data_IF_519864843045
#
_entry.id   IF_519864843045
#
_cell.length_a   1.000
_cell.length_b   1.000
_cell.length_c   1.000
_cell.angle_alpha   90.00
_cell.angle_beta   90.00
_cell.angle_gamma   90.00
#
_symmetry.space_group_name_H-M   'P 1'
#
loop_
_entity.id
_entity.type
_entity.pdbx_description
1 polymer ?
#
# COMPACT_ATOMS: atom_id res chain seq x y z
N UNK A 1 11.79 -47.39 33.85
CA UNK A 1 12.22 -45.56 33.73
C UNK A 1 12.98 -45.56 32.89
N UNK A 2 12.09 -44.44 31.74
CA UNK A 2 12.21 -43.99 30.70
C UNK A 2 13.35 -42.59 30.71
N UNK A 3 14.37 -42.82 30.05
CA UNK A 3 15.37 -42.16 30.23
C UNK A 3 14.97 -40.67 29.36
N UNK A 4 14.49 -39.83 30.52
CA UNK A 4 13.94 -38.48 29.78
C UNK A 4 15.21 -37.67 29.63
N UNK A 5 16.47 -38.11 28.57
CA UNK A 5 17.44 -36.95 28.15
C UNK A 5 16.40 -36.21 27.13
N UNK A 6 16.36 -34.92 27.51
CA UNK A 6 15.77 -34.33 26.23
C UNK A 6 16.72 -33.52 25.88
N UNK A 7 17.34 -34.18 24.79
CA UNK A 7 18.46 -33.45 23.57
C UNK A 7 18.06 -31.77 24.14
N UNK A 8 19.37 -30.74 24.43
CA UNK A 8 19.36 -29.57 24.00
C UNK A 8 18.68 -29.02 22.87
N UNK A 9 19.08 -29.71 21.59
CA UNK A 9 18.13 -29.51 20.41
C UNK A 9 16.76 -29.42 21.04
N UNK A 10 16.04 -30.47 21.07
CA UNK A 10 15.14 -30.66 21.13
C UNK A 10 13.93 -29.63 22.54
N UNK A 11 14.63 -29.10 23.52
CA UNK A 11 14.58 -28.26 23.71
C UNK A 11 14.54 -27.09 23.49
N UNK A 12 15.66 -26.76 22.66
CA UNK A 12 16.30 -25.24 22.01
C UNK A 12 14.77 -24.76 21.01
N UNK A 13 14.60 -26.38 20.04
CA UNK A 13 13.62 -26.11 19.17
C UNK A 13 12.13 -26.39 19.71
N UNK A 14 11.51 -26.59 20.76
CA UNK A 14 10.69 -26.35 21.90
C UNK A 14 10.33 -24.86 22.04
N UNK A 15 12.16 -24.09 23.16
CA UNK A 15 11.64 -23.09 23.40
C UNK A 15 11.31 -22.13 21.96
N UNK A 16 11.50 -22.26 20.83
CA UNK A 16 11.56 -21.47 19.69
C UNK A 16 10.54 -21.71 18.77
N UNK A 17 9.74 -22.67 19.11
CA UNK A 17 8.31 -22.59 18.79
C UNK A 17 7.41 -22.68 19.95
N UNK A 18 7.31 -22.43 21.05
CA UNK A 18 6.60 -22.21 22.11
C UNK A 18 6.41 -20.62 22.31
N UNK A 19 7.79 -19.87 22.22
CA UNK A 19 7.75 -18.69 22.62
C UNK A 19 8.26 -17.80 21.51
N UNK A 20 8.79 -18.16 20.84
CA UNK A 20 8.92 -17.05 20.15
C UNK A 20 8.16 -17.15 18.23
N UNK A 21 8.15 -18.09 17.95
CA UNK A 21 7.00 -18.70 16.79
C UNK A 21 5.62 -17.58 16.79
N UNK A 22 5.21 -17.99 18.07
CA UNK A 22 3.69 -17.55 18.44
C UNK A 22 3.41 -16.40 18.44
N UNK A 23 4.58 -15.44 19.22
CA UNK A 23 4.37 -14.28 19.35
C UNK A 23 4.47 -13.58 18.25
N UNK A 24 5.88 -14.28 17.49
CA UNK A 24 6.29 -13.85 15.81
C UNK A 24 4.89 -13.64 15.02
N UNK A 25 4.43 -14.55 15.01
CA UNK A 25 3.05 -14.84 14.19
C UNK A 25 2.06 -13.59 14.38
N UNK A 26 2.04 -13.72 15.81
CA UNK A 26 0.82 -12.63 16.23
C UNK A 26 1.05 -11.15 15.39
N UNK A 27 2.08 -11.15 16.10
CA UNK A 27 2.80 -9.68 15.81
C UNK A 27 2.73 -9.06 14.35
N UNK A 28 2.99 -10.29 13.31
CA UNK A 28 3.08 -9.96 11.84
C UNK A 28 1.58 -10.33 11.61
N UNK A 29 0.94 -10.58 11.77
CA UNK A 29 -1.53 -10.90 11.18
C UNK A 29 -1.69 -10.00 12.18
N UNK A 30 -0.98 -8.88 13.18
CA UNK A 30 -1.86 -7.56 13.69
C UNK A 30 -1.08 -6.31 12.60
N UNK A 31 0.26 -6.86 11.76
CA UNK A 31 0.73 -5.92 11.14
C UNK A 31 0.20 -6.00 9.01
N UNK A 32 -0.18 -7.17 9.11
CA UNK A 32 -1.13 -7.55 8.42
C UNK A 32 -2.66 -6.67 8.06
N UNK A 33 -3.09 -7.21 9.23
CA UNK A 33 -4.68 -6.76 8.89
C UNK A 33 -4.68 -5.09 9.28
N UNK A 34 -3.40 -4.42 9.69
CA UNK A 34 -3.76 -3.18 10.29
C UNK A 34 -2.70 -2.34 8.98
N UNK A 35 -2.41 -3.01 7.90
CA UNK A 35 -1.33 -2.38 7.14
C UNK A 35 -2.46 -1.47 5.86
N UNK A 36 -1.61 -0.41 6.07
CA UNK A 36 -2.15 0.63 5.44
C UNK A 36 -1.23 1.66 4.19
N UNK A 37 -1.93 1.95 3.13
CA UNK A 37 -0.68 2.87 2.19
C UNK A 37 -0.49 3.84 2.92
N UNK A 38 0.95 3.60 2.54
CA UNK A 38 2.23 4.70 3.40
C UNK A 38 2.22 6.31 2.54
N UNK A 39 2.18 7.08 3.31
CA UNK A 39 2.42 8.41 1.96
C UNK A 39 3.16 8.20 0.78
N UNK A 40 4.44 7.98 1.15
CA UNK A 40 5.95 7.89 0.22
C UNK A 40 5.72 6.63 -0.41
N UNK A 41 4.72 5.31 -0.49
CA UNK A 41 4.79 4.41 -1.23
C UNK A 41 3.53 4.42 -2.35
N UNK A 42 3.34 4.02 -3.55
CA UNK A 42 2.88 3.97 -4.21
C UNK A 42 2.26 2.54 -4.57
N UNK A 43 1.25 2.36 -5.28
CA UNK A 43 -0.02 1.44 -5.77
C UNK A 43 0.81 -0.51 -5.68
N UNK A 44 1.54 0.09 -6.28
CA UNK A 44 2.59 -1.23 -6.92
C UNK A 44 3.55 -1.57 -5.81
N UNK A 45 3.80 -0.70 -4.91
CA UNK A 45 5.05 -0.80 -3.65
C UNK A 45 4.13 -1.39 -2.41
N UNK A 46 3.26 -0.77 -2.15
CA UNK A 46 1.87 -1.24 -0.92
C UNK A 46 0.92 -3.24 -1.53
N UNK A 47 0.86 -3.15 -2.91
CA UNK A 47 0.56 -4.66 -3.06
C UNK A 47 1.85 -5.17 -3.00
N UNK A 48 2.85 -4.86 -2.80
CA UNK A 48 4.02 -6.05 -2.59
C UNK A 48 4.20 -6.25 -1.48
N UNK A 49 4.38 -5.63 -0.64
CA UNK A 49 4.57 -5.41 1.17
C UNK A 49 3.35 -5.91 1.46
N UNK A 50 1.83 -5.83 1.13
CA UNK A 50 1.04 -6.67 1.26
C UNK A 50 1.23 -8.23 1.07
N UNK A 51 1.70 -8.69 0.29
CA UNK A 51 2.11 -9.88 -0.68
C UNK A 51 3.02 -10.63 0.23
N UNK A 52 4.34 -9.89 0.83
CA UNK A 52 5.68 -10.16 1.49
C UNK A 52 4.67 -10.87 2.60
N UNK A 53 4.11 -9.84 3.47
CA UNK A 53 3.55 -10.78 4.36
C UNK A 53 3.03 -12.44 4.45
N UNK A 54 2.16 -12.53 3.61
CA UNK A 54 1.68 -13.93 3.04
C UNK A 54 2.95 -14.86 3.07
N UNK A 55 4.01 -14.90 2.44
CA UNK A 55 4.98 -15.37 2.32
C UNK A 55 6.13 -15.54 3.31
N UNK A 56 5.41 -14.81 4.35
CA UNK A 56 6.21 -15.23 5.43
C UNK A 56 5.51 -15.93 7.05
N UNK A 57 4.40 -16.17 6.47
CA UNK A 57 3.07 -17.01 7.83
C UNK A 57 4.11 -18.11 7.36
N UNK A 58 3.55 -19.05 8.43
CA UNK A 58 3.51 -20.80 8.29
C UNK A 58 2.32 -21.63 7.27
N UNK A 59 2.05 -22.19 6.91
CA UNK A 59 1.61 -23.22 6.02
C UNK A 59 -0.28 -23.25 6.50
N UNK A 60 -0.03 -23.11 7.81
CA UNK A 60 -1.18 -23.34 8.35
C UNK A 60 -2.06 -22.13 8.37
N UNK A 61 -1.19 -20.70 8.53
CA UNK A 61 -1.60 -19.34 8.86
C UNK A 61 -1.90 -18.88 7.44
N UNK A 62 -1.18 -19.15 6.34
CA UNK A 62 -0.99 -18.90 5.42
C UNK A 62 -2.24 -18.80 4.33
N UNK A 63 -3.18 -20.07 4.74
CA UNK A 63 -4.33 -20.33 4.22
C UNK A 63 -5.14 -19.50 4.59
N UNK A 64 -5.23 -19.07 5.96
CA UNK A 64 -6.05 -17.70 6.14
C UNK A 64 -6.15 -16.41 5.89
N UNK A 65 -5.14 -16.06 5.76
CA UNK A 65 -4.02 -14.87 5.79
C UNK A 65 -4.62 -14.58 3.93
N UNK A 66 -4.22 -15.51 3.05
CA UNK A 66 -4.42 -15.22 1.80
C UNK A 66 -6.03 -15.17 1.78
N UNK A 67 -6.80 -15.53 2.49
CA UNK A 67 -8.17 -15.42 1.75
C UNK A 67 -8.79 -14.02 2.60
N UNK A 68 -7.97 -13.33 3.33
CA UNK A 68 -8.38 -11.95 3.77
C UNK A 68 -7.63 -10.84 2.70
N UNK A 69 -6.59 -11.22 1.59
CA UNK A 69 -5.71 -10.85 0.91
C UNK A 69 -5.99 -9.14 0.52
N UNK A 70 -7.25 -10.18 -0.28
CA UNK A 70 -7.72 -8.59 -0.99
C UNK A 70 -8.51 -7.66 -0.42
N UNK A 71 -9.51 -8.63 0.77
CA UNK A 71 -10.00 -7.17 1.84
C UNK A 71 -9.36 -6.03 2.20
N UNK A 72 -8.11 -7.07 2.90
CA UNK A 72 -6.46 -6.15 3.71
C UNK A 72 -5.95 -5.09 2.16
N UNK A 73 -5.81 -5.38 1.46
CA UNK A 73 -5.57 -4.52 0.09
C UNK A 73 -6.37 -3.28 -0.23
N UNK A 74 -7.80 -3.21 0.06
CA UNK A 74 -9.07 -2.83 -0.30
C UNK A 74 -8.85 -1.60 0.79
N UNK A 75 -8.80 -2.16 2.23
CA UNK A 75 -9.01 -1.02 3.28
C UNK A 75 -7.51 -0.55 3.23
N UNK A 76 -6.44 -1.37 3.38
CA UNK A 76 -5.10 -0.40 3.36
C UNK A 76 -5.00 1.10 2.20
N UNK A 77 -5.52 0.79 0.68
CA UNK A 77 -5.08 1.23 -0.16
C UNK A 77 -5.75 3.19 0.03
N UNK A 78 -5.11 3.99 -0.38
CA UNK A 78 -5.46 5.83 0.00
C UNK A 78 -7.48 5.32 -1.05
N UNK A 79 -7.52 6.93 0.14
CA UNK A 79 -9.02 6.78 0.24
C UNK A 79 -9.64 6.92 -1.71
N UNK A 80 -8.46 7.81 -2.06
CA UNK A 80 -8.93 8.10 -3.25
C UNK A 80 -8.97 7.07 -4.74
N UNK A 81 -8.71 5.81 -4.25
CA UNK A 81 -8.47 4.62 -4.77
C UNK A 81 -9.56 3.86 -4.52
N UNK A 82 -9.67 3.10 -2.64
CA UNK A 82 -10.24 2.56 -2.22
C UNK A 82 -11.69 3.19 -2.70
N UNK A 83 -12.12 4.28 -2.87
CA UNK A 83 -13.73 4.25 -2.90
C UNK A 83 -14.16 4.07 -4.26
N UNK A 84 -13.18 2.96 -5.34
CA UNK A 84 -13.51 2.93 -6.29
C UNK A 84 -13.42 1.25 -6.72
N UNK A 85 -13.01 0.80 -5.82
CA UNK A 85 -12.29 -0.54 -5.96
C UNK A 85 -13.11 -1.34 -4.34
N UNK A 86 -13.70 -0.51 -3.43
CA UNK A 86 -14.19 -0.97 -2.36
C UNK A 86 -15.42 -1.86 -2.96
N UNK A 87 -16.15 -1.93 -3.88
CA UNK A 87 -17.09 -2.80 -4.20
C UNK A 87 -16.61 -4.65 -4.49
N UNK A 88 -14.81 -4.17 -5.02
CA UNK A 88 -14.27 -5.31 -5.79
C UNK A 88 -13.79 -6.90 -4.70
N UNK A 89 -13.98 -6.63 -3.68
CA UNK A 89 -13.76 -7.63 -2.47
C UNK A 89 -13.30 -8.98 -2.86
N UNK A 90 -14.80 -9.30 -3.48
CA UNK A 90 -15.00 -10.40 -4.32
C UNK A 90 -13.99 -10.88 -5.40
N UNK A 91 -13.48 -10.07 -5.68
CA UNK A 91 -12.24 -10.38 -6.94
C UNK A 91 -10.37 -10.96 -6.14
N UNK A 92 -10.32 -11.92 -7.44
CA UNK A 92 -9.14 -12.14 -7.44
C UNK A 92 -8.20 -11.00 -6.84
N UNK A 93 -7.19 -10.83 -6.01
CA UNK A 93 -6.28 -10.06 -5.72
C UNK A 93 -5.70 -9.18 -6.78
N UNK A 94 -5.02 -10.33 -7.54
CA UNK A 94 -4.46 -9.38 -8.99
C UNK A 94 -5.39 -8.64 -9.80
N UNK A 95 -6.63 -8.76 -10.05
CA UNK A 95 -7.42 -7.88 -10.77
C UNK A 95 -7.51 -7.01 -10.05
N UNK A 96 -8.21 -6.97 -8.97
CA UNK A 96 -8.34 -5.52 -7.55
C UNK A 96 -7.05 -4.33 -8.25
N UNK A 97 -5.50 -5.82 -7.83
CA UNK A 97 -4.36 -4.99 -7.93
C UNK A 97 -4.09 -4.01 -9.06
N UNK A 98 -4.69 -4.74 -10.12
CA UNK A 98 -4.35 -4.30 -11.60
C UNK A 98 -5.07 -2.75 -12.08
N UNK A 99 -6.43 -3.16 -11.37
CA UNK A 99 -7.63 -1.87 -11.58
C UNK A 99 -6.87 -0.74 -10.54
N UNK A 100 -6.57 -0.97 -9.35
CA UNK A 100 -6.13 -0.02 -8.20
C UNK A 100 -4.69 1.11 -9.30
N UNK A 101 -4.14 0.19 -9.76
CA UNK A 101 -2.61 0.84 -10.47
C UNK A 101 -3.37 1.43 -11.91
N UNK A 102 -4.00 1.12 -12.19
CA UNK A 102 -4.61 2.02 -13.69
C UNK A 102 -5.52 3.00 -12.65
N UNK A 103 -6.17 2.86 -12.03
CA UNK A 103 -6.88 3.91 -11.24
C UNK A 103 -5.84 5.61 -10.39
N UNK A 104 -4.46 5.16 -9.81
CA UNK A 104 -3.39 5.41 -9.56
C UNK A 104 -2.77 5.87 -10.55
N UNK A 105 -2.32 5.54 -11.88
CA UNK A 105 -1.98 6.64 -13.07
C UNK A 105 -3.25 7.24 -13.71
N UNK A 106 -4.71 7.40 -13.65
CA UNK A 106 -4.96 8.10 -14.09
C UNK A 106 -5.64 9.50 -13.34
N UNK A 107 -5.08 9.38 -11.80
CA UNK A 107 -5.39 10.28 -10.88
C UNK A 107 -3.82 11.16 -10.77
N UNK A 108 -2.81 10.65 -11.03
CA UNK A 108 -0.98 11.54 -10.98
C UNK A 108 -1.71 11.93 -12.53
N UNK A 109 -1.72 11.50 -13.45
CA UNK A 109 -1.81 12.29 -15.13
C UNK A 109 -2.56 13.30 -14.76
N UNK A 110 -4.14 13.01 -14.14
CA UNK A 110 -4.79 14.47 -14.01
C UNK A 110 -4.38 15.55 -12.89
N UNK A 111 -3.61 15.22 -12.31
CA UNK A 111 -2.95 15.94 -11.22
C UNK A 111 -1.83 17.00 -12.19
N UNK A 112 -1.30 16.13 -12.82
CA UNK A 112 0.02 16.94 -13.96
C UNK A 112 -0.49 17.69 -14.52
N UNK A 113 -1.71 17.62 -15.30
CA UNK A 113 -2.60 18.52 -16.07
C UNK A 113 -2.67 19.91 -15.41
N UNK A 114 -3.88 19.21 -14.67
CA UNK A 114 -4.06 20.50 -13.85
C UNK A 114 -3.37 21.55 -13.56
N UNK A 115 -1.54 21.03 -12.59
CA UNK A 115 -0.95 21.72 -12.72
C UNK A 115 -0.02 22.63 -13.82
N UNK A 116 -0.26 21.66 -14.93
CA UNK A 116 0.36 22.83 -16.14
C UNK A 116 -0.60 23.56 -16.52
N UNK A 117 -1.98 23.44 -16.80
CA UNK A 117 -3.38 24.73 -16.60
C UNK A 117 -2.65 25.49 -16.45
N UNK A 118 -3.13 25.22 -14.57
CA UNK A 118 -2.50 26.68 -13.85
C UNK A 118 -1.02 27.53 -13.46
N UNK A 119 -0.49 26.70 -14.05
CA UNK A 119 1.29 27.41 -14.59
C UNK A 119 0.98 28.63 -15.58
N UNK A 120 0.57 27.55 -17.01
CA UNK A 120 0.10 28.70 -18.23
C UNK A 120 -0.69 29.60 -17.73
N UNK A 121 -1.52 29.85 -17.15
CA UNK A 121 -2.82 30.64 -16.85
C UNK A 121 -2.31 32.06 -16.21
N UNK A 122 -1.17 31.16 -14.78
CA UNK A 122 -0.50 32.26 -13.98
C UNK A 122 0.65 33.31 -14.98
N UNK A 123 1.00 32.00 -15.66
CA UNK A 123 2.30 33.17 -17.29
C UNK A 123 1.24 33.91 -17.88
N UNK A 124 0.44 34.03 -18.28
CA UNK A 124 -0.34 34.73 -19.71
C UNK A 124 -0.78 35.78 -18.61
N UNK A 125 -1.23 36.05 -17.06
CA UNK A 125 -1.66 36.78 -16.85
C UNK A 125 -0.27 38.03 -16.32
N UNK A 126 0.63 37.29 -16.28
CA UNK A 126 2.49 38.18 -15.59
C UNK A 126 2.04 38.57 -17.22
N UNK A 127 2.18 38.29 -18.10
CA UNK A 127 2.71 38.72 -19.56
C UNK A 127 1.54 39.92 -19.67
N UNK A 128 0.34 39.63 -19.64
CA UNK A 128 -0.96 40.95 -19.99
C UNK A 128 -0.44 42.22 -19.49
N UNK A 129 0.03 41.63 -17.61
CA UNK A 129 0.36 42.57 -16.68
C UNK A 129 1.46 43.63 -17.48
N UNK A 130 2.68 42.93 -17.98
CA UNK A 130 3.92 43.64 -18.72
C UNK A 130 3.76 44.78 -19.89
N UNK A 131 2.42 44.06 -20.17
CA UNK A 131 1.88 44.86 -21.38
C UNK A 131 1.10 46.28 -21.69
N UNK A 132 0.49 45.70 -20.12
CA UNK A 132 -0.52 46.88 -19.53
C UNK A 132 0.19 47.97 -19.57
N UNK A 133 1.73 47.50 -18.34
CA UNK A 133 2.58 48.83 -17.64
C UNK A 133 3.24 49.35 -18.87
N UNK A 134 3.72 48.28 -19.84
CA UNK A 134 4.29 49.24 -20.95
C UNK A 134 3.79 50.10 -21.76
N UNK A 135 2.45 50.14 -21.77
CA UNK A 135 1.46 51.36 -22.27
C UNK A 135 1.12 52.49 -21.80
N UNK A 136 1.77 52.42 -20.19
CA UNK A 136 1.84 53.34 -19.05
C UNK A 136 2.96 54.25 -19.44
N UNK A 137 3.87 53.84 -19.77
CA UNK A 137 5.52 54.78 -19.90
C UNK A 137 5.76 55.44 -21.25
N UNK A 138 4.36 55.12 -22.26
CA UNK A 138 4.87 55.75 -23.40
C UNK A 138 3.33 56.91 -23.56
N UNK A 139 3.04 57.41 -22.50
CA UNK A 139 2.24 58.66 -22.70
C UNK A 139 2.97 59.79 -21.80
#
# INVERSE_FOLDING_TARGET
MTNCQYNYEKIKNHLITSLIGPARSKNKKAEFYGAKQRIDEDVEQFGHRILSYVREFNQHDKTEVEKHLTEVFVDGVELNIQTQIINDTYLPFQAVWAKARKIEKCLNKKSQENTLVNVEESLNAIEKNKNEQKCHFLR
#
